data_IF_156803059940
#
_entry.id   IF_156803059940
#
_cell.length_a   1.000
_cell.length_b   1.000
_cell.length_c   1.000
_cell.angle_alpha   90.00
_cell.angle_beta   90.00
_cell.angle_gamma   90.00
#
_symmetry.space_group_name_H-M   'P 1'
#
loop_
_entity.id
_entity.type
_entity.pdbx_description
1 polymer ?
#
# COMPACT_ATOMS: atom_id res chain seq x y z
N UNK A 1 25.38 -20.03 -23.34
CA UNK A 1 24.48 -21.01 -22.02
C UNK A 1 23.69 -19.81 -21.44
N UNK A 2 22.46 -19.85 -21.85
CA UNK A 2 21.66 -18.88 -20.89
C UNK A 2 21.85 -19.54 -19.35
N UNK A 3 22.12 -18.79 -18.40
CA UNK A 3 22.13 -19.17 -17.07
C UNK A 3 20.81 -19.55 -16.66
N UNK A 4 20.27 -20.66 -15.55
CA UNK A 4 19.57 -21.10 -15.08
C UNK A 4 19.17 -20.07 -14.34
N UNK A 5 17.37 -19.83 -14.48
CA UNK A 5 17.02 -19.03 -13.22
C UNK A 5 17.59 -19.19 -12.10
N UNK A 6 17.24 -20.06 -11.57
CA UNK A 6 18.21 -20.34 -10.16
C UNK A 6 19.62 -20.10 -9.97
N UNK A 7 20.15 -19.26 -10.73
CA UNK A 7 21.66 -18.57 -10.95
C UNK A 7 21.55 -17.07 -10.92
N UNK A 8 20.85 -16.63 -11.29
CA UNK A 8 20.66 -15.05 -10.70
C UNK A 8 20.96 -14.83 -9.49
N UNK A 9 21.76 -14.13 -9.51
CA UNK A 9 22.20 -13.20 -8.29
C UNK A 9 21.25 -12.91 -7.36
N UNK A 10 21.23 -12.55 -6.29
CA UNK A 10 20.03 -12.02 -5.48
C UNK A 10 20.88 -10.18 -4.91
N UNK A 11 20.39 -9.74 -5.91
CA UNK A 11 21.09 -8.39 -5.40
C UNK A 11 20.04 -7.41 -4.47
N UNK A 12 21.00 -6.70 -3.62
CA UNK A 12 20.33 -5.42 -2.55
C UNK A 12 20.15 -4.30 -3.77
N UNK A 13 19.26 -4.06 -3.62
CA UNK A 13 18.73 -2.87 -4.32
C UNK A 13 19.05 -1.14 -3.76
N UNK A 14 19.39 -0.22 -4.75
CA UNK A 14 19.13 1.13 -3.73
C UNK A 14 18.84 2.39 -4.28
N UNK A 15 18.63 3.37 -3.97
CA UNK A 15 18.08 4.46 -4.72
C UNK A 15 18.32 5.03 -6.21
N UNK A 16 19.05 3.68 -6.38
CA UNK A 16 19.46 4.36 -8.15
C UNK A 16 18.29 3.19 -8.75
N UNK A 17 18.17 2.21 -8.37
CA UNK A 17 16.78 1.65 -8.84
C UNK A 17 15.78 1.72 -8.85
N UNK A 18 15.39 3.12 -8.30
CA UNK A 18 13.80 3.77 -8.37
C UNK A 18 13.15 3.69 -9.85
N UNK A 19 14.28 4.20 -10.61
CA UNK A 19 13.62 4.48 -12.26
C UNK A 19 13.08 2.73 -12.84
N UNK A 20 14.29 1.69 -12.71
CA UNK A 20 14.02 0.36 -12.82
C UNK A 20 12.71 -0.35 -12.45
N UNK A 21 12.71 0.05 -10.76
CA UNK A 21 11.73 -0.52 -9.91
C UNK A 21 9.96 0.15 -10.45
N UNK A 22 10.07 1.54 -10.53
CA UNK A 22 8.79 2.09 -11.02
C UNK A 22 8.77 1.49 -12.43
N UNK A 23 9.29 1.18 -13.74
CA UNK A 23 9.34 0.27 -15.09
C UNK A 23 8.63 -1.02 -14.09
N UNK A 24 8.61 -1.32 -13.61
CA UNK A 24 8.22 -3.13 -13.21
C UNK A 24 6.76 -2.76 -12.90
N UNK A 25 6.50 -1.37 -11.92
CA UNK A 25 5.21 -0.96 -11.58
C UNK A 25 4.52 -0.36 -12.78
N UNK A 26 5.21 0.16 -13.92
CA UNK A 26 4.03 0.26 -15.04
C UNK A 26 3.53 -0.80 -15.58
N UNK A 27 4.81 -1.93 -16.12
CA UNK A 27 4.44 -2.81 -16.77
C UNK A 27 3.17 -3.87 -15.94
N UNK A 28 2.96 -4.02 -14.64
CA UNK A 28 2.27 -4.59 -13.85
C UNK A 28 1.08 -3.50 -13.90
N UNK A 29 0.54 -1.87 -13.86
CA UNK A 29 -0.13 -1.38 -13.97
C UNK A 29 -0.62 -0.91 -12.80
N UNK A 30 0.28 -1.17 -11.62
CA UNK A 30 0.72 -0.60 -10.22
C UNK A 30 0.35 1.10 -9.98
N UNK A 31 -0.09 1.58 -9.11
CA UNK A 31 -0.20 2.86 -8.95
C UNK A 31 0.70 3.79 -8.77
N UNK A 32 2.21 3.05 -8.10
CA UNK A 32 3.08 3.56 -7.30
C UNK A 32 4.02 4.48 -8.72
N UNK A 33 4.03 5.48 -7.81
CA UNK A 33 5.36 6.21 -8.51
C UNK A 33 6.96 6.30 -8.10
N UNK A 34 7.57 7.04 -8.62
CA UNK A 34 8.85 7.40 -7.77
C UNK A 34 9.16 7.49 -6.86
N UNK A 35 8.27 8.19 -6.06
CA UNK A 35 8.52 8.70 -4.92
C UNK A 35 8.27 7.32 -3.83
N UNK A 36 7.66 6.59 -4.16
CA UNK A 36 7.18 5.27 -3.70
C UNK A 36 8.22 4.26 -3.80
N UNK A 37 8.68 4.20 -4.37
CA UNK A 37 10.03 3.03 -4.94
C UNK A 37 11.46 4.23 -4.03
N UNK A 38 11.61 5.19 -3.86
CA UNK A 38 12.45 5.93 -3.70
C UNK A 38 12.31 5.46 -1.92
N UNK A 39 11.18 5.91 -1.38
CA UNK A 39 10.61 5.86 0.17
C UNK A 39 11.02 4.09 0.10
N UNK A 40 10.86 3.14 -0.61
CA UNK A 40 10.97 1.61 -0.18
C UNK A 40 12.57 1.73 -0.67
N UNK A 41 13.59 2.19 -1.18
CA UNK A 41 15.12 1.81 -1.59
C UNK A 41 15.60 2.33 -0.72
N UNK A 42 15.39 3.77 0.58
CA UNK A 42 15.79 4.46 1.28
C UNK A 42 15.49 3.79 2.78
N UNK A 43 14.37 3.33 3.12
CA UNK A 43 13.70 3.16 4.23
C UNK A 43 13.91 1.28 4.47
N UNK A 44 13.64 0.87 3.62
CA UNK A 44 13.14 -0.70 3.48
C UNK A 44 15.04 -1.61 2.66
N UNK A 45 14.60 -3.02 3.15
CA UNK A 45 15.45 -3.73 2.65
C UNK A 45 14.55 -3.83 1.37
N UNK A 46 15.21 -3.61 -0.04
CA UNK A 46 14.41 -4.22 -1.05
C UNK A 46 15.51 -4.73 -1.89
N UNK A 47 15.41 -6.62 -2.04
CA UNK A 47 15.72 -7.28 -3.25
C UNK A 47 14.87 -7.10 -4.44
N UNK A 48 16.38 -7.34 -5.34
CA UNK A 48 16.05 -7.67 -6.56
C UNK A 48 16.83 -8.47 -7.55
N UNK A 49 16.31 -8.63 -8.82
CA UNK A 49 17.16 -9.70 -9.74
C UNK A 49 17.23 -8.65 -10.79
N UNK A 50 18.11 -9.50 -11.66
CA UNK A 50 18.59 -9.46 -12.88
C UNK A 50 18.42 -9.89 -14.02
N UNK A 51 18.12 -9.78 -14.98
CA UNK A 51 19.03 -10.66 -16.27
C UNK A 51 20.15 -10.07 -16.80
N UNK A 52 20.76 -10.94 -18.09
CA UNK A 52 21.78 -11.07 -18.48
C UNK A 52 22.04 -9.71 -19.28
N UNK A 53 21.26 -8.67 -19.47
CA UNK A 53 21.13 -7.75 -20.18
C UNK A 53 21.23 -6.85 -18.56
N UNK A 54 21.04 -7.03 -17.78
CA UNK A 54 21.13 -6.28 -16.24
C UNK A 54 20.12 -5.22 -16.46
N UNK A 55 19.17 -6.19 -16.99
CA UNK A 55 17.31 -5.27 -16.62
C UNK A 55 16.59 -6.01 -14.97
N UNK A 56 16.30 -4.67 -14.71
CA UNK A 56 15.54 -5.32 -13.02
C UNK A 56 14.31 -5.93 -13.51
N UNK A 57 14.15 -7.79 -13.67
CA UNK A 57 12.77 -8.52 -13.68
C UNK A 57 12.43 -8.75 -12.29
N UNK A 58 12.63 -8.93 -11.46
CA UNK A 58 11.91 -9.02 -10.50
C UNK A 58 12.07 -8.33 -9.16
N UNK A 59 11.50 -8.07 -7.71
CA UNK A 59 11.60 -7.14 -7.00
C UNK A 59 11.12 -7.87 -5.87
N UNK A 60 11.38 -7.45 -4.58
CA UNK A 60 10.46 -7.55 -3.13
C UNK A 60 11.09 -6.35 -2.35
N UNK A 61 10.39 -5.97 -1.32
CA UNK A 61 10.58 -5.17 -0.29
C UNK A 61 10.38 -5.67 0.75
N UNK A 62 10.90 -5.58 1.77
CA UNK A 62 10.76 -5.52 3.62
C UNK A 62 10.77 -4.26 3.98
N UNK A 63 9.92 -3.26 4.61
CA UNK A 63 9.33 -2.07 4.87
C UNK A 63 9.84 -1.99 6.86
N UNK A 64 10.80 -2.19 7.31
CA UNK A 64 10.78 -2.28 8.92
C UNK A 64 10.15 -0.53 9.17
N UNK A 65 8.87 -0.72 10.05
CA UNK A 65 8.08 0.23 10.78
C UNK A 65 9.06 0.59 11.98
N UNK A 66 8.75 -0.53 13.15
CA UNK A 66 9.22 -0.96 14.33
C UNK A 66 10.62 -1.33 14.33
N UNK A 67 11.13 -2.00 15.44
CA UNK A 67 11.72 -2.87 16.42
C UNK A 67 10.99 -4.91 15.89
N UNK A 68 9.84 -4.78 15.59
CA UNK A 68 9.03 -5.37 15.85
C UNK A 68 7.86 -5.94 14.59
N UNK A 69 7.93 -5.00 13.86
CA UNK A 69 6.57 -4.94 12.76
C UNK A 69 7.17 -4.24 11.32
N UNK A 70 7.23 -4.90 10.56
CA UNK A 70 7.46 -5.20 9.04
C UNK A 70 6.41 -5.06 8.07
N UNK A 71 6.44 -4.48 6.74
CA UNK A 71 5.42 -4.61 5.60
C UNK A 71 6.56 -5.25 4.30
N UNK A 72 5.97 -6.38 4.16
CA UNK A 72 6.57 -7.00 2.68
C UNK A 72 5.67 -6.45 1.49
N UNK A 73 5.92 -6.07 0.47
CA UNK A 73 5.69 -5.10 -0.77
C UNK A 73 6.04 -5.26 -1.59
N UNK A 74 5.61 -4.43 -2.82
CA UNK A 74 6.49 -4.25 -4.35
C UNK A 74 7.49 -6.06 -4.84
N UNK A 75 6.09 -6.91 -4.53
CA UNK A 75 6.62 -8.15 -4.74
C UNK A 75 6.18 -8.18 -6.34
N UNK A 76 6.84 -7.84 -7.29
CA UNK A 76 7.15 -8.15 -9.04
C UNK A 76 7.94 -8.81 -9.42
N UNK A 77 7.35 -9.11 -10.72
CA UNK A 77 7.88 -10.21 -11.62
C UNK A 77 7.21 -9.58 -13.16
N UNK A 78 8.60 -9.45 -13.79
CA UNK A 78 8.15 -9.35 -15.15
C UNK A 78 7.18 -10.11 -15.64
N UNK A 79 6.39 -10.16 -16.54
CA UNK A 79 5.85 -10.50 -17.37
C UNK A 79 6.22 -11.84 -18.20
N UNK A 80 7.08 -12.01 -18.52
CA UNK A 80 8.07 -13.09 -19.55
C UNK A 80 8.75 -14.00 -18.51
N UNK A 81 8.61 -13.71 -17.05
CA UNK A 81 9.76 -14.30 -16.36
C UNK A 81 8.70 -14.80 -15.04
N UNK A 82 7.37 -14.75 -15.02
CA UNK A 82 6.30 -15.24 -13.87
C UNK A 82 6.33 -16.47 -13.74
N UNK A 83 5.47 -17.40 -13.29
CA UNK A 83 5.90 -18.89 -12.98
C UNK A 83 6.96 -19.62 -12.49
N UNK A 84 8.13 -18.78 -12.83
CA UNK A 84 9.45 -19.45 -12.29
C UNK A 84 10.12 -19.05 -11.19
N UNK A 85 9.01 -19.48 -9.98
CA UNK A 85 9.66 -19.33 -8.75
C UNK A 85 10.03 -17.64 -8.08
N UNK A 86 9.97 -17.00 -8.95
CA UNK A 86 11.28 -15.58 -8.87
C UNK A 86 10.48 -15.21 -7.28
N UNK A 87 9.07 -14.85 -7.46
CA UNK A 87 8.63 -14.49 -6.42
C UNK A 87 8.80 -14.73 -5.42
N UNK A 88 8.47 -16.15 -5.24
CA UNK A 88 8.23 -17.22 -4.02
C UNK A 88 9.86 -16.80 -3.29
N UNK A 89 11.02 -16.77 -4.03
CA UNK A 89 12.62 -16.63 -3.90
C UNK A 89 12.84 -15.44 -3.25
N UNK A 90 12.20 -14.19 -3.74
CA UNK A 90 12.30 -12.75 -3.34
C UNK A 90 11.68 -12.65 -1.92
N UNK A 91 10.32 -13.69 -1.37
CA UNK A 91 9.76 -13.03 -0.78
C UNK A 91 10.68 -13.98 0.76
N UNK A 92 10.86 -15.09 0.42
CA UNK A 92 11.86 -15.83 0.96
C UNK A 92 13.09 -14.96 1.79
N UNK A 93 13.78 -14.62 1.02
CA UNK A 93 14.75 -13.36 1.61
C UNK A 93 14.20 -12.29 1.95
N UNK A 94 12.96 -11.59 2.14
CA UNK A 94 12.35 -11.01 2.83
C UNK A 94 12.51 -11.60 4.31
N UNK A 95 11.68 -12.54 4.33
CA UNK A 95 11.77 -13.80 5.39
C UNK A 95 12.52 -13.84 6.47
N UNK A 96 13.69 -14.58 5.44
CA UNK A 96 14.69 -14.31 5.98
C UNK A 96 15.61 -13.61 6.97
N UNK A 97 15.30 -12.13 5.75
CA UNK A 97 16.02 -11.13 6.94
C UNK A 97 15.17 -10.19 7.87
N UNK A 98 13.66 -10.39 7.81
CA UNK A 98 12.70 -10.56 8.72
C UNK A 98 13.16 -11.21 10.26
N UNK A 99 13.37 -12.30 10.13
CA UNK A 99 13.86 -13.64 10.63
C UNK A 99 15.04 -12.68 11.78
N UNK A 100 15.75 -12.91 10.77
CA UNK A 100 17.23 -12.39 11.46
C UNK A 100 16.87 -11.29 12.42
N UNK A 101 15.89 -10.08 12.13
CA UNK A 101 15.56 -9.09 12.70
C UNK A 101 14.49 -9.22 13.86
N UNK A 102 14.01 -10.11 13.71
CA UNK A 102 12.81 -10.29 15.07
C UNK A 102 11.61 -10.07 14.48
N UNK A 103 11.25 -9.72 13.40
CA UNK A 103 10.17 -9.43 13.00
C UNK A 103 9.28 -10.24 13.12
N UNK A 104 7.95 -9.52 13.21
CA UNK A 104 6.74 -9.99 12.78
C UNK A 104 5.94 -9.02 11.14
N UNK A 105 5.99 -10.02 10.41
CA UNK A 105 5.74 -9.46 8.73
C UNK A 105 4.27 -9.75 8.28
N UNK A 106 3.84 -8.40 7.77
CA UNK A 106 2.35 -8.46 7.28
C UNK A 106 2.54 -7.95 5.65
N UNK A 107 1.83 -8.42 4.87
CA UNK A 107 1.68 -8.01 3.80
C UNK A 107 -0.13 -7.81 3.13
N UNK A 108 -0.04 -6.89 1.88
CA UNK A 108 -1.79 -7.04 1.60
C UNK A 108 -1.45 -7.54 0.28
N UNK A 109 -1.66 -9.01 -0.02
CA UNK A 109 -1.80 -9.90 -0.67
C UNK A 109 -2.84 -9.74 -1.70
N UNK A 110 -2.71 -9.62 -3.62
CA UNK A 110 -3.77 -10.26 -4.27
C UNK A 110 -4.48 -11.77 -4.30
N UNK A 111 -5.26 -11.57 -4.85
CA UNK A 111 -6.16 -13.24 -4.74
C UNK A 111 -4.74 -14.57 -4.99
N UNK A 112 -4.41 -13.95 -6.08
CA UNK A 112 -3.20 -15.06 -6.83
C UNK A 112 -2.35 -14.88 -5.87
N UNK A 113 -1.62 -13.74 -4.84
CA UNK A 113 -0.61 -14.12 -4.11
C UNK A 113 -0.61 -14.51 -2.94
N UNK A 114 -1.81 -14.46 -2.35
CA UNK A 114 -2.67 -15.44 -0.79
C UNK A 114 -2.05 -16.67 -0.93
N UNK A 115 -2.60 -17.09 -2.14
CA UNK A 115 -2.34 -18.71 -2.65
C UNK A 115 -0.92 -19.40 -2.37
N UNK A 116 -0.03 -18.01 -2.80
CA UNK A 116 1.05 -18.43 -2.46
C UNK A 116 1.84 -18.43 -1.07
N UNK A 117 1.53 -17.07 -0.23
CA UNK A 117 1.65 -16.71 1.05
C UNK A 117 1.10 -17.95 2.62
N UNK A 118 0.14 -18.35 1.91
CA UNK A 118 -0.28 -19.38 2.64
C UNK A 118 0.80 -20.04 2.98
N UNK A 119 0.99 -21.16 2.07
CA UNK A 119 1.94 -22.39 2.25
C UNK A 119 3.23 -21.49 2.74
N UNK A 120 3.52 -20.72 2.93
CA UNK A 120 5.19 -19.96 3.52
C UNK A 120 5.15 -19.48 4.79
N UNK A 121 3.20 -19.95 5.36
CA UNK A 121 3.22 -19.78 6.99
C UNK A 121 2.28 -18.30 7.29
N UNK A 122 1.99 -17.49 5.95
CA UNK A 122 1.09 -15.93 6.28
C UNK A 122 0.00 -17.06 6.34
N UNK A 123 -0.57 -16.02 7.56
CA UNK A 123 -2.30 -16.43 8.29
C UNK A 123 -2.80 -15.09 7.89
N UNK A 124 -4.57 -15.31 6.98
CA UNK A 124 -5.06 -13.96 6.30
C UNK A 124 -5.37 -13.62 8.11
N UNK A 125 -5.55 -12.11 7.61
CA UNK A 125 -6.52 -11.08 9.06
C UNK A 125 -7.53 -10.56 8.16
N UNK A 126 -7.75 -9.60 7.71
CA UNK A 126 -8.56 -8.37 7.37
C UNK A 126 -8.85 -8.42 6.05
N UNK A 127 -9.43 -8.42 5.03
CA UNK A 127 -10.16 -8.14 3.60
C UNK A 127 -9.80 -6.99 3.34
N UNK A 128 -8.96 -6.16 2.26
CA UNK A 128 -9.57 -4.78 1.46
C UNK A 128 -9.99 -4.95 0.13
N UNK A 129 -11.03 -3.75 -0.12
CA UNK A 129 -11.80 -3.77 -1.32
C UNK A 129 -10.79 -2.29 -1.90
N UNK A 130 -10.29 -2.46 -2.97
CA UNK A 130 -9.63 -1.08 -3.57
C UNK A 130 -11.07 -0.58 -4.95
N UNK A 131 -11.15 0.44 -4.71
CA UNK A 131 -12.52 1.18 -5.42
C UNK A 131 -11.41 2.03 -6.48
N UNK A 132 -12.61 2.58 -7.16
CA UNK A 132 -12.07 3.68 -8.43
C UNK A 132 -12.52 4.80 -9.09
N UNK A 133 -12.50 6.09 -8.99
CA UNK A 133 -13.81 6.52 -9.55
C UNK A 133 -12.85 7.35 -10.34
N UNK A 134 -13.87 7.50 -11.70
CA UNK A 134 -12.86 8.33 -12.79
C UNK A 134 -13.46 10.14 -12.64
N UNK A 135 -12.31 10.69 -12.75
CA UNK A 135 -13.03 12.05 -12.34
C UNK A 135 -13.83 12.77 -13.75
N UNK A 136 -14.98 12.86 -12.43
CA UNK A 136 -15.92 13.46 -13.71
C UNK A 136 -16.45 15.17 -12.82
N UNK A 137 -16.95 16.26 -13.38
CA UNK A 137 -17.13 17.27 -12.95
C UNK A 137 -17.42 17.53 -11.87
N UNK A 138 -17.37 18.67 -11.13
CA UNK A 138 -17.27 18.33 -9.34
C UNK A 138 -19.13 18.39 -9.31
N UNK A 139 -18.87 17.38 -8.34
CA UNK A 139 -20.54 17.32 -7.69
C UNK A 139 -20.04 18.04 -6.63
N UNK A 140 -21.64 18.93 -6.44
CA UNK A 140 -21.59 19.59 -5.04
C UNK A 140 -21.10 19.16 -3.97
N UNK A 141 -20.13 19.67 -3.50
CA UNK A 141 -19.61 19.04 -2.73
C UNK A 141 -20.53 19.96 -1.65
N UNK A 142 -21.41 19.46 -0.32
CA UNK A 142 -21.45 20.40 0.58
C UNK A 142 -20.59 20.54 1.70
N UNK A 143 -19.60 19.36 1.73
CA UNK A 143 -18.58 19.70 3.30
C UNK A 143 -17.48 20.49 3.07
N UNK A 144 -17.24 21.16 4.00
CA UNK A 144 -16.13 22.08 4.14
C UNK A 144 -14.84 20.90 4.58
N UNK A 145 -13.57 20.93 3.27
CA UNK A 145 -12.87 20.45 4.23
C UNK A 145 -11.61 21.49 4.60
N UNK A 146 -11.38 20.83 5.13
CA UNK A 146 -10.04 21.89 5.83
C UNK A 146 -8.67 21.24 6.14
N UNK A 147 -7.53 21.95 6.50
CA UNK A 147 -6.45 21.26 6.34
C UNK A 147 -6.26 20.44 7.40
N UNK A 148 -6.09 19.32 7.13
CA UNK A 148 -6.08 18.53 8.75
C UNK A 148 -4.47 18.80 9.43
N UNK A 149 -4.92 18.30 10.81
CA UNK A 149 -3.21 18.80 11.82
C UNK A 149 -2.65 17.41 11.73
N UNK A 150 -1.34 16.90 11.71
CA UNK A 150 -0.21 16.03 11.02
C UNK A 150 -0.51 14.68 12.35
N UNK A 151 -0.32 15.66 13.17
CA UNK A 151 -0.28 15.08 14.80
C UNK A 151 -1.45 14.53 15.34
N UNK A 152 -2.43 14.84 14.83
CA UNK A 152 -3.72 13.78 14.93
C UNK A 152 -3.78 12.69 14.30
N UNK A 153 -3.27 13.15 13.05
CA UNK A 153 -3.07 11.69 11.61
C UNK A 153 -2.61 10.63 12.45
N UNK A 154 -1.17 11.37 13.01
CA UNK A 154 -0.44 10.39 13.37
C UNK A 154 -0.94 9.66 14.36
N UNK A 155 -1.71 9.99 15.05
CA UNK A 155 -2.16 9.57 16.72
C UNK A 155 -3.35 8.80 16.03
N UNK A 156 -4.10 8.92 14.92
CA UNK A 156 -5.12 7.91 14.68
C UNK A 156 -4.20 6.74 13.76
N UNK A 157 -3.32 7.20 13.40
CA UNK A 157 -2.39 5.78 12.52
C UNK A 157 -1.97 4.85 13.12
N UNK A 158 -1.34 5.07 14.37
CA UNK A 158 -0.77 4.39 15.37
C UNK A 158 -2.24 3.51 15.97
N UNK A 159 -3.03 4.22 16.66
CA UNK A 159 -4.01 3.64 17.13
C UNK A 159 -4.57 2.58 16.44
N UNK A 160 -4.80 2.88 14.90
CA UNK A 160 -5.25 1.58 13.93
C UNK A 160 -4.58 0.82 13.62
N UNK A 161 -3.49 0.97 13.11
CA UNK A 161 -2.00 -0.06 13.05
C UNK A 161 -1.95 -0.79 14.41
N UNK A 162 -1.76 -0.72 15.35
CA UNK A 162 -1.30 -0.80 16.65
C UNK A 162 0.45 -0.92 16.50
N UNK A 163 0.56 -0.13 15.78
CA UNK A 163 2.10 0.80 15.93
C UNK A 163 2.51 1.89 15.04
N UNK A 164 3.56 2.00 15.51
CA UNK A 164 3.86 3.59 14.94
C UNK A 164 5.02 3.60 13.56
N UNK A 165 4.24 3.80 12.35
CA UNK A 165 4.62 4.19 11.30
C UNK A 165 4.99 5.54 10.80
N UNK A 166 5.14 6.85 11.79
CA UNK A 166 4.86 7.82 11.41
C UNK A 166 6.07 8.32 10.40
N UNK A 167 6.78 8.16 10.42
CA UNK A 167 8.21 8.25 9.48
C UNK A 167 7.46 7.51 8.04
N UNK A 168 6.81 7.25 7.88
CA UNK A 168 5.62 6.40 6.29
C UNK A 168 5.12 7.51 6.54
N UNK A 169 3.90 8.14 7.50
CA UNK A 169 2.91 9.42 6.83
C UNK A 169 3.65 10.95 7.19
N UNK A 170 4.37 11.01 7.45
CA UNK A 170 5.29 12.41 7.45
C UNK A 170 5.89 12.45 6.08
N UNK A 171 6.86 11.19 5.36
CA UNK A 171 7.50 11.09 4.02
C UNK A 171 5.85 11.67 3.01
N UNK A 172 4.84 10.28 3.47
CA UNK A 172 3.92 10.75 2.29
C UNK A 172 3.31 12.21 2.29
N UNK A 173 2.75 12.61 3.29
CA UNK A 173 2.14 13.98 3.88
C UNK A 173 3.26 14.74 3.42
N UNK A 174 4.30 15.09 3.49
CA UNK A 174 5.16 16.33 3.06
C UNK A 174 5.65 15.90 1.00
N UNK A 175 4.95 14.83 0.79
CA UNK A 175 5.39 14.87 -0.82
C UNK A 175 4.66 16.12 -1.43
N UNK A 176 5.28 16.99 -2.47
CA UNK A 176 4.32 17.69 -3.32
C UNK A 176 2.89 17.08 -4.18
N UNK A 177 1.92 17.83 -3.80
CA UNK A 177 0.78 17.21 -4.46
C UNK A 177 0.06 16.78 -2.90
N UNK A 178 0.80 16.26 -2.17
CA UNK A 178 -0.40 15.25 -0.94
C UNK A 178 -0.60 16.61 -0.28
N UNK A 179 -2.56 16.04 0.22
CA UNK A 179 -3.11 17.16 1.11
C UNK A 179 -3.59 16.31 2.19
N UNK A 180 -3.75 16.71 3.71
CA UNK A 180 -4.03 16.28 4.93
C UNK A 180 -5.21 16.91 5.14
N UNK A 181 -6.31 16.30 4.70
CA UNK A 181 -7.69 17.28 4.85
C UNK A 181 -8.45 16.91 5.81
N UNK A 182 -9.49 17.34 6.26
CA UNK A 182 -10.69 17.00 7.39
C UNK A 182 -11.31 17.88 7.47
N UNK A 183 -12.65 16.84 7.91
CA UNK A 183 -13.83 17.32 8.73
C UNK A 183 -14.09 17.81 9.97
N UNK A 184 -15.22 18.26 10.63
CA UNK A 184 -15.24 17.88 12.06
C UNK A 184 -15.00 16.77 12.60
N UNK A 185 -15.32 15.36 12.11
CA UNK A 185 -14.70 14.15 12.46
C UNK A 185 -14.20 13.25 11.56
N UNK A 186 -13.92 13.55 10.28
CA UNK A 186 -13.04 13.09 9.76
C UNK A 186 -11.64 12.99 8.70
N UNK A 187 -10.70 12.44 8.81
CA UNK A 187 -9.58 12.84 8.38
C UNK A 187 -9.22 12.03 7.19
N UNK A 188 -8.71 12.52 6.22
CA UNK A 188 -7.64 11.69 5.04
C UNK A 188 -6.45 12.29 4.67
N UNK A 189 -5.49 11.25 3.79
CA UNK A 189 -4.27 11.89 3.40
C UNK A 189 -4.65 11.21 2.05
N UNK A 190 -4.43 12.63 1.19
CA UNK A 190 -4.76 12.39 -0.38
C UNK A 190 -3.13 12.69 -0.63
N UNK A 191 -2.80 11.56 -1.71
CA UNK A 191 -1.75 11.61 -2.19
C UNK A 191 -1.66 12.14 -3.93
N UNK A 192 -0.42 12.00 -4.64
CA UNK A 192 -0.27 11.76 -6.44
C UNK A 192 0.12 9.87 -6.30
N UNK A 193 -0.28 9.75 -7.17
CA UNK A 193 0.31 7.77 -7.44
C UNK A 193 0.12 8.06 -9.66
N UNK A 194 0.45 7.23 -9.86
CA UNK A 194 1.06 7.19 -11.11
C UNK A 194 -0.20 7.40 -12.22
N UNK A 195 -0.86 6.73 -11.84
CA UNK A 195 -2.32 6.49 -12.78
C UNK A 195 -3.72 6.72 -12.43
N UNK A 196 -3.71 7.33 -11.05
CA UNK A 196 -4.66 8.00 -9.81
C UNK A 196 -3.96 8.63 -8.82
N UNK A 197 -5.27 9.68 -8.32
CA UNK A 197 -4.70 10.17 -6.84
C UNK A 197 -5.19 8.86 -5.94
N UNK A 198 -4.34 8.81 -4.76
CA UNK A 198 -4.34 7.73 -3.70
C UNK A 198 -5.36 8.73 -2.28
N UNK A 199 -6.47 8.36 -2.10
CA UNK A 199 -7.54 8.78 -0.96
C UNK A 199 -7.09 7.68 0.17
N UNK A 200 -5.89 8.37 1.47
CA UNK A 200 -5.59 6.78 2.18
C UNK A 200 -4.40 7.11 2.93
N UNK A 201 -4.52 7.02 4.24
CA UNK A 201 -5.52 6.15 5.06
C UNK A 201 -6.98 7.12 5.26
N UNK A 202 -7.99 7.06 5.81
CA UNK A 202 -8.90 7.50 6.36
C UNK A 202 -9.49 7.45 7.41
N UNK A 203 -9.74 8.25 8.45
CA UNK A 203 -10.49 7.61 9.56
C UNK A 203 -11.67 8.70 9.80
N UNK A 204 -12.35 8.18 10.68
CA UNK A 204 -13.59 9.05 10.69
C UNK A 204 -14.23 8.27 11.83
N UNK A 205 -15.28 9.20 12.59
CA UNK A 205 -15.90 8.25 13.90
C UNK A 205 -17.15 7.72 13.16
N UNK A 206 -17.52 7.89 12.15
CA UNK A 206 -18.65 7.06 11.55
C UNK A 206 -18.64 7.06 10.03
N UNK A 207 -19.14 5.70 9.10
CA UNK A 207 -19.19 6.02 7.92
C UNK A 207 -20.21 7.15 6.92
N UNK A 208 -20.94 7.92 7.69
CA UNK A 208 -21.31 9.14 6.90
C UNK A 208 -20.57 9.93 6.84
N UNK A 209 -19.80 10.52 8.19
CA UNK A 209 -18.70 11.35 8.05
C UNK A 209 -17.43 11.22 7.22
N UNK A 210 -17.01 9.53 6.70
CA UNK A 210 -16.17 9.25 5.90
C UNK A 210 -16.24 9.18 4.59
N UNK A 211 -17.64 8.84 4.50
CA UNK A 211 -18.28 9.41 2.66
C UNK A 211 -18.17 10.76 2.59
N UNK A 212 -18.68 11.54 3.60
CA UNK A 212 -19.04 13.09 3.46
C UNK A 212 -17.71 13.86 3.00
N UNK A 213 -16.12 13.38 3.71
CA UNK A 213 -15.14 13.42 3.69
C UNK A 213 -14.60 13.37 2.42
N UNK A 214 -14.77 11.90 1.66
CA UNK A 214 -14.19 11.25 0.44
C UNK A 214 -15.08 11.96 -0.60
N UNK A 215 -16.48 12.40 -0.53
CA UNK A 215 -17.40 13.07 -1.36
C UNK A 215 -16.60 14.43 -1.50
N UNK A 216 -16.26 15.25 -0.83
CA UNK A 216 -15.50 16.27 -0.97
C UNK A 216 -14.18 16.38 -1.35
N UNK A 217 -13.22 15.68 -1.15
CA UNK A 217 -11.67 15.18 -1.51
C UNK A 217 -12.06 14.72 -2.74
N UNK A 218 -13.68 13.95 -3.48
CA UNK A 218 -13.58 13.64 -5.22
C UNK A 218 -14.38 15.16 -5.79
N UNK A 219 -14.46 15.99 -5.34
CA UNK A 219 -15.37 17.05 -5.67
C UNK A 219 -14.04 18.72 -5.78
N UNK A 220 -13.18 18.27 -4.96
CA UNK A 220 -12.05 19.05 -4.96
C UNK A 220 -11.35 18.93 -5.88
N UNK A 221 -11.26 17.52 -6.15
CA UNK A 221 -9.78 17.19 -6.99
C UNK A 221 -9.79 16.51 -8.62
N UNK A 222 -9.22 16.80 -9.64
CA UNK A 222 -9.33 16.20 -10.88
C UNK A 222 -8.49 14.92 -11.05
N UNK A 223 -9.31 14.26 -11.74
CA UNK A 223 -8.72 12.87 -12.53
C UNK A 223 -9.03 11.77 -11.47
N UNK A 224 -8.64 10.13 -11.69
CA UNK A 224 -8.82 9.30 -11.01
C UNK A 224 -8.56 9.22 -9.70
N UNK A 225 -9.51 8.80 -8.89
CA UNK A 225 -9.48 8.36 -7.52
C UNK A 225 -9.01 7.11 -7.17
N UNK A 226 -8.50 6.55 -6.33
CA UNK A 226 -8.50 5.28 -5.74
C UNK A 226 -8.49 5.08 -4.31
N UNK A 227 -9.00 4.45 -3.58
CA UNK A 227 -9.06 3.88 -2.12
C UNK A 227 -9.35 2.87 -1.67
N UNK A 228 -8.45 2.40 -1.07
CA UNK A 228 -8.44 0.92 -0.44
C UNK A 228 -8.85 0.97 1.13
N UNK A 229 -10.60 0.14 0.97
CA UNK A 229 -11.51 0.02 2.00
C UNK A 229 -11.33 -1.23 2.45
N UNK A 230 -11.25 -0.76 4.17
CA UNK A 230 -11.65 -2.31 4.90
C UNK A 230 -12.48 -2.89 4.63
N UNK A 231 -12.74 -3.86 3.77
CA UNK A 231 -14.01 -4.71 4.13
C UNK A 231 -14.89 -4.80 4.65
N UNK A 232 -14.85 -4.88 6.26
CA UNK A 232 -15.59 -4.70 7.40
C UNK A 232 -16.45 -3.25 8.01
N UNK A 233 -15.60 -2.34 6.69
CA UNK A 233 -16.77 -1.00 6.62
C UNK A 233 -17.64 -0.75 5.53
N UNK A 234 -18.86 -1.96 5.66
CA UNK A 234 -19.76 -2.42 4.95
C UNK A 234 -20.63 -1.43 4.27
N UNK A 235 -21.15 -0.27 4.88
CA UNK A 235 -21.75 0.61 4.89
C UNK A 235 -21.07 1.68 4.49
N UNK A 236 -19.92 1.79 4.30
CA UNK A 236 -19.11 3.27 3.50
C UNK A 236 -18.88 2.03 2.62
N UNK A 237 -18.76 1.47 2.30
CA UNK A 237 -18.47 0.59 0.78
C UNK A 237 -19.76 0.96 -0.21
N UNK A 238 -20.78 0.52 0.57
CA UNK A 238 -22.43 0.47 -0.20
C UNK A 238 -22.36 2.06 -0.21
N UNK A 239 -22.11 2.59 0.28
CA UNK A 239 -22.01 4.24 0.16
C UNK A 239 -21.16 4.96 -0.65
N UNK A 240 -20.07 4.65 -1.31
CA UNK A 240 -18.87 4.83 -2.59
C UNK A 240 -19.41 3.89 -3.61
N UNK A 241 -19.98 2.65 -3.53
CA UNK A 241 -20.70 2.26 -4.76
C UNK A 241 -21.96 3.13 -5.16
N UNK A 242 -22.42 3.48 -4.27
CA UNK A 242 -23.98 4.45 -4.70
C UNK A 242 -23.64 5.82 -4.97
N UNK A 243 -22.51 6.03 -4.73
CA UNK A 243 -21.73 7.47 -5.32
C UNK A 243 -20.74 7.60 -6.43
N UNK A 244 -21.09 6.32 -7.33
CA UNK A 244 -20.33 5.46 -8.91
C UNK A 244 -18.78 5.81 -8.59
N UNK A 245 -18.18 5.47 -7.51
CA UNK A 245 -17.07 4.09 -7.38
C UNK A 245 -17.09 2.82 -7.95
N UNK A 246 -16.19 2.19 -8.64
CA UNK A 246 -16.42 1.08 -9.23
C UNK A 246 -15.14 -0.16 -8.10
N UNK A 247 -15.39 -1.14 -8.31
CA UNK A 247 -14.96 -2.46 -7.52
C UNK A 247 -13.77 -2.68 -8.61
N UNK A 248 -12.27 -2.47 -8.64
CA UNK A 248 -11.00 -2.65 -9.20
C UNK A 248 -10.26 -3.90 -8.78
N UNK A 249 -10.26 -3.85 -7.36
CA UNK A 249 -9.75 -5.53 -7.10
C UNK A 249 -9.90 -5.88 -5.52
N UNK A 250 -9.56 -6.99 -5.33
CA UNK A 250 -9.56 -7.22 -3.74
C UNK A 250 -8.16 -7.44 -2.95
N UNK A 251 -7.81 -7.44 -1.72
CA UNK A 251 -6.70 -8.09 -1.05
C UNK A 251 -6.81 -8.95 0.12
N UNK A 252 -6.47 -9.38 0.00
CA UNK A 252 -6.43 -10.37 1.79
C UNK A 252 -4.80 -10.10 2.01
N UNK A 253 -5.18 -8.86 3.81
CA UNK A 253 -3.90 -8.63 4.48
C UNK A 253 -3.61 -9.94 5.38
N UNK A 254 -2.17 -10.41 5.45
CA UNK A 254 -1.65 -11.60 6.02
C UNK A 254 -0.38 -11.26 7.12
N UNK A 255 -0.69 -12.05 7.84
CA UNK A 255 0.76 -12.15 8.62
C UNK A 255 1.78 -13.32 8.63
N UNK A 256 2.84 -12.65 9.16
CA UNK A 256 3.61 -14.04 9.59
C UNK A 256 4.42 -13.68 10.91
N UNK A 257 4.26 -14.55 11.65
CA UNK A 257 4.94 -14.67 13.06
C UNK A 257 3.81 -14.13 13.79
N UNK A 258 4.23 -13.41 15.30
CA UNK A 258 3.59 -13.67 16.28
C UNK A 258 2.29 -12.71 16.21
N UNK A 259 0.93 -12.74 16.47
CA UNK A 259 -0.27 -12.15 16.88
C UNK A 259 0.98 -10.16 17.52
N UNK A 260 -0.07 -9.55 16.60
CA UNK A 260 0.37 -8.25 17.26
C UNK A 260 -0.69 -8.00 18.47
N UNK A 261 0.07 -6.99 18.99
CA UNK A 261 -0.79 -5.87 19.91
C UNK A 261 -1.85 -5.65 19.49
N UNK A 262 -2.76 -5.58 20.64
CA UNK A 262 -4.42 -5.31 19.73
C UNK A 262 -4.13 -4.20 19.50
N UNK A 263 -4.45 -4.12 17.85
CA UNK A 263 -4.83 -2.64 17.33
C UNK A 263 -6.14 -2.25 17.41
N UNK A 264 -6.39 -0.91 17.84
CA UNK A 264 -7.47 -0.36 18.02
C UNK A 264 -8.69 -0.60 16.99
N UNK A 265 -9.54 0.44 16.58
CA UNK A 265 -10.86 0.09 15.47
C UNK A 265 -10.06 0.37 14.13
N UNK A 266 -9.95 -0.24 13.20
CA UNK A 266 -9.39 -0.41 11.78
C UNK A 266 -9.98 1.19 11.32
N UNK A 267 -9.05 1.76 9.92
CA UNK A 267 -9.50 2.55 9.49
C UNK A 267 -10.47 2.50 8.51
N UNK A 268 -11.41 3.85 8.12
CA UNK A 268 -11.79 3.02 6.88
C UNK A 268 -11.21 2.90 5.60
N UNK A 269 -10.68 3.63 5.39
CA UNK A 269 -9.25 3.16 4.33
C UNK A 269 -7.74 3.40 4.75
N UNK A 270 -7.10 2.28 4.02
CA UNK A 270 -5.71 2.01 4.32
C UNK A 270 -4.88 2.61 3.72
N UNK A 271 -3.31 3.22 3.87
CA UNK A 271 -2.57 3.66 2.97
C UNK A 271 -2.25 3.76 1.50
N UNK A 272 -2.68 1.56 1.65
CA UNK A 272 -2.46 1.11 0.40
C UNK A 272 -1.55 0.05 0.50
N UNK A 273 -2.02 -0.70 -0.07
CA UNK A 273 -1.76 -2.31 -0.38
C UNK A 273 0.08 -2.60 0.01
N UNK A 274 0.55 -1.19 -0.43
CA UNK A 274 1.85 -1.33 -0.76
C UNK A 274 3.01 -0.88 1.01
N UNK A 275 1.52 -0.22 1.61
CA UNK A 275 2.46 0.51 3.23
C UNK A 275 1.20 -0.11 4.51
N UNK A 276 0.24 -0.55 4.20
CA UNK A 276 -0.86 -1.16 5.18
C UNK A 276 -1.78 -0.30 5.13
#
# INVERSE_FOLDING_TARGET
MAATEKELPLLRLDARDAAAGLALSREAQWNQNEADWRFFLTKGIVHGLRDSASNLIATAALLPYTKREAWISMVLVTESRRRQGLATRLVDACLDAAMRLGLTVWLDATQAGAAVYGPLGFSPTIQLRRLRREGHAPATATSKLSPGKLGDFISCDINAMGFDRRALIIDLSGRPGSRLLSTNDAMALVRDGRAARHIGPVFAANSDSALALVAGVAASERGAHLIDVVADQTAFLDGLMRAGWAMERSFQRMRFGRAAAQAGEPPFAVAGPEFG
#
